data_IF_681793973795
#
_entry.id   IF_681793973795
#
_cell.length_a   1.000
_cell.length_b   1.000
_cell.length_c   1.000
_cell.angle_alpha   90.00
_cell.angle_beta   90.00
_cell.angle_gamma   90.00
#
_symmetry.space_group_name_H-M   'P 1'
#
loop_
_entity.id
_entity.type
_entity.pdbx_description
1 polymer ?
#
# COMPACT_ATOMS: atom_id res chain seq x y z
N UNK A 1 -32.74 8.93 39.03
CA UNK A 1 -32.41 9.71 37.68
C UNK A 1 -31.25 8.98 37.26
N UNK A 2 -31.14 8.54 36.69
CA UNK A 2 -29.89 7.57 35.99
C UNK A 2 -29.51 8.79 34.75
N UNK A 3 -28.61 9.27 34.80
CA UNK A 3 -27.46 9.90 32.78
C UNK A 3 -26.48 9.92 33.38
N UNK A 4 -25.70 8.92 33.03
CA UNK A 4 -24.23 8.81 31.92
C UNK A 4 -23.73 10.38 31.76
N UNK A 5 -22.65 10.66 31.12
CA UNK A 5 -21.66 9.43 30.36
C UNK A 5 -20.35 9.13 30.44
N UNK A 6 -20.12 7.85 30.41
CA UNK A 6 -18.34 7.68 30.03
C UNK A 6 -18.12 8.08 28.94
N UNK A 7 -17.53 8.83 28.39
CA UNK A 7 -16.44 9.33 27.45
C UNK A 7 -15.45 10.20 27.31
N UNK A 8 -14.28 10.16 28.03
CA UNK A 8 -13.13 10.23 28.03
C UNK A 8 -12.20 9.49 27.20
N UNK A 9 -12.05 10.18 25.86
CA UNK A 9 -11.49 9.57 24.91
C UNK A 9 -9.96 9.90 25.24
N UNK A 10 -9.24 8.12 25.18
CA UNK A 10 -7.98 8.08 24.94
C UNK A 10 -7.65 8.76 23.70
N UNK A 11 -7.29 9.61 23.82
CA UNK A 11 -5.77 10.52 23.03
C UNK A 11 -4.88 9.44 23.36
N UNK A 12 -4.62 8.31 22.40
CA UNK A 12 -2.90 7.64 22.17
C UNK A 12 -2.34 8.94 21.72
N UNK A 13 -1.15 9.41 22.38
CA UNK A 13 -0.50 10.18 21.80
C UNK A 13 0.62 9.58 20.91
N UNK A 14 0.70 9.94 19.69
CA UNK A 14 1.46 9.43 18.89
C UNK A 14 3.02 9.82 19.32
N UNK A 15 3.68 8.30 19.96
CA UNK A 15 5.16 8.66 20.24
C UNK A 15 6.14 8.68 19.38
N UNK A 16 6.32 9.81 18.98
CA UNK A 16 7.38 10.41 18.00
C UNK A 16 8.50 8.93 18.94
N UNK A 17 8.75 8.01 18.11
CA UNK A 17 9.94 7.05 18.21
C UNK A 17 11.29 8.22 18.05
N UNK A 18 12.10 8.48 19.46
CA UNK A 18 13.17 8.95 20.15
C UNK A 18 14.10 8.76 18.79
N UNK A 19 13.89 10.57 18.35
CA UNK A 19 14.78 10.58 17.25
C UNK A 19 16.40 10.39 17.66
N UNK A 20 17.01 9.55 16.65
CA UNK A 20 18.82 9.06 17.21
C UNK A 20 18.74 10.59 16.66
N UNK A 21 20.02 11.07 17.13
CA UNK A 21 21.00 12.16 16.97
C UNK A 21 21.23 12.39 16.14
N UNK A 22 20.96 12.88 15.00
CA UNK A 22 21.50 13.34 13.51
C UNK A 22 22.44 13.94 13.85
N UNK A 23 23.77 13.79 13.62
CA UNK A 23 24.60 14.87 14.00
C UNK A 23 24.48 15.99 13.67
N UNK A 24 24.73 17.04 14.24
CA UNK A 24 24.32 19.19 13.85
C UNK A 24 25.96 19.00 12.75
N UNK A 25 25.94 18.68 11.56
CA UNK A 25 26.25 19.29 10.79
C UNK A 25 25.71 18.77 9.44
N UNK A 26 25.43 20.60 9.28
CA UNK A 26 24.29 20.72 7.96
C UNK A 26 25.95 20.83 6.85
N UNK A 27 25.64 20.34 5.86
CA UNK A 27 25.83 20.65 4.80
C UNK A 27 25.24 19.51 4.02
N UNK A 28 24.22 19.57 3.40
CA UNK A 28 23.41 18.97 2.26
C UNK A 28 24.55 19.12 0.74
N UNK A 29 25.78 18.53 0.92
CA UNK A 29 26.47 18.72 -0.44
C UNK A 29 25.42 18.39 -1.53
N UNK A 30 25.33 19.03 -2.40
CA UNK A 30 24.16 18.74 -4.01
C UNK A 30 25.60 17.85 -4.78
N UNK A 31 26.29 18.01 -4.56
CA UNK A 31 26.97 17.12 -5.58
C UNK A 31 27.35 15.66 -5.26
N UNK A 32 26.85 15.48 -3.59
CA UNK A 32 26.86 14.16 -3.50
C UNK A 32 25.37 13.48 -3.84
N UNK A 33 25.46 12.63 -4.85
CA UNK A 33 24.59 12.12 -5.40
C UNK A 33 23.85 10.90 -4.41
N UNK A 34 22.64 10.40 -4.77
CA UNK A 34 21.86 9.47 -3.77
C UNK A 34 22.86 8.55 -2.99
N UNK A 35 22.76 8.09 -1.75
CA UNK A 35 23.63 7.38 -1.21
C UNK A 35 24.13 6.17 -1.79
N UNK A 36 24.83 5.56 -1.17
CA UNK A 36 24.61 4.02 -2.16
C UNK A 36 23.28 2.53 -2.24
N UNK A 37 22.57 3.27 -0.82
CA UNK A 37 21.39 2.28 -0.32
C UNK A 37 20.08 2.61 -1.17
N UNK A 38 19.96 4.22 -1.49
CA UNK A 38 18.92 5.33 -2.33
C UNK A 38 18.94 4.60 -3.63
N UNK A 39 20.51 4.26 -4.21
CA UNK A 39 21.22 4.17 -5.48
C UNK A 39 20.84 2.69 -5.75
N UNK A 40 20.89 1.67 -4.93
CA UNK A 40 20.18 0.02 -5.04
C UNK A 40 18.65 0.16 -4.81
N UNK A 41 17.97 1.04 -3.85
CA UNK A 41 16.41 0.64 -4.34
C UNK A 41 15.73 1.44 -5.29
N UNK A 42 16.27 2.11 -5.82
CA UNK A 42 16.20 2.72 -7.72
C UNK A 42 15.84 1.41 -8.74
N UNK A 43 17.67 1.11 -8.32
CA UNK A 43 17.57 0.18 -9.48
C UNK A 43 16.85 -1.18 -9.27
N UNK A 44 16.52 -1.63 -8.29
CA UNK A 44 15.88 -2.41 -7.77
C UNK A 44 14.39 -2.39 -8.16
N UNK A 45 13.97 -1.32 -7.75
CA UNK A 45 12.91 -0.37 -8.13
C UNK A 45 12.02 -0.38 -9.84
N UNK A 46 13.19 0.08 -10.73
CA UNK A 46 13.44 -0.46 -11.94
C UNK A 46 13.52 -1.18 -12.48
N UNK A 47 14.55 -1.89 -11.76
CA UNK A 47 14.63 -3.48 -12.47
C UNK A 47 12.97 -4.50 -12.07
N UNK A 48 12.05 -4.32 -11.50
CA UNK A 48 10.99 -4.76 -11.08
C UNK A 48 10.05 -4.24 -12.35
N UNK A 49 10.06 -2.76 -12.55
CA UNK A 49 9.25 -2.13 -13.91
C UNK A 49 9.40 -3.13 -14.80
N UNK A 50 10.97 -2.82 -15.42
CA UNK A 50 11.31 -3.56 -16.18
C UNK A 50 10.49 -4.95 -16.39
N UNK A 51 10.77 -5.85 -16.06
CA UNK A 51 10.19 -7.30 -15.80
C UNK A 51 8.84 -6.83 -15.64
N UNK A 52 8.33 -6.70 -15.16
CA UNK A 52 6.96 -6.85 -15.67
C UNK A 52 6.18 -6.02 -16.47
N UNK A 53 6.46 -5.08 -16.90
CA UNK A 53 6.42 -4.23 -18.30
C UNK A 53 6.30 -5.35 -19.39
N UNK A 54 7.49 -5.55 -19.55
CA UNK A 54 8.33 -6.66 -20.49
C UNK A 54 7.31 -8.39 -20.40
N UNK A 55 7.28 -8.75 -19.27
CA UNK A 55 7.07 -10.19 -19.21
C UNK A 55 4.97 -9.60 -18.93
N UNK A 56 4.66 -8.44 -18.86
CA UNK A 56 3.17 -8.34 -18.60
C UNK A 56 2.65 -8.96 -17.79
N UNK A 57 3.43 -10.02 -16.90
CA UNK A 57 3.03 -10.08 -15.43
C UNK A 57 4.03 -11.16 -15.05
N UNK A 58 4.43 -10.89 -13.42
CA UNK A 58 5.23 -11.60 -12.59
C UNK A 58 4.47 -12.33 -11.18
N UNK A 59 4.75 -13.97 -11.50
CA UNK A 59 4.78 -13.85 -9.79
C UNK A 59 5.67 -13.75 -8.97
N UNK A 60 5.23 -13.60 -8.26
CA UNK A 60 5.79 -13.30 -6.57
C UNK A 60 5.86 -14.59 -5.34
N UNK A 61 7.04 -14.93 -5.20
CA UNK A 61 6.36 -16.52 -4.31
C UNK A 61 6.32 -15.78 -3.01
N UNK A 62 5.52 -16.21 -2.09
CA UNK A 62 4.68 -15.92 -0.74
C UNK A 62 6.00 -15.11 0.51
N UNK A 63 6.75 -16.10 0.40
CA UNK A 63 8.25 -15.32 1.36
C UNK A 63 8.62 -14.56 0.95
N UNK A 64 8.46 -14.05 -0.51
CA UNK A 64 9.80 -12.72 -1.21
C UNK A 64 9.29 -11.37 -0.42
N UNK A 65 9.40 -11.01 0.61
CA UNK A 65 8.83 -10.08 1.54
C UNK A 65 9.61 -9.00 0.62
N UNK A 66 10.92 -8.65 0.27
CA UNK A 66 11.17 -7.49 -0.25
C UNK A 66 10.72 -7.14 -1.79
N UNK A 67 10.15 -8.15 -2.85
CA UNK A 67 9.41 -7.81 -3.51
C UNK A 67 8.42 -7.32 -3.88
N UNK A 68 7.50 -8.01 -2.38
CA UNK A 68 6.09 -7.39 -2.07
C UNK A 68 5.92 -6.11 -1.86
N UNK A 69 7.14 -5.50 -0.66
CA UNK A 69 7.12 -4.24 -0.13
C UNK A 69 7.31 -3.45 -1.46
N UNK A 70 8.39 -3.60 -1.97
CA UNK A 70 8.80 -3.32 -3.29
C UNK A 70 7.64 -2.88 -4.23
N UNK A 71 6.91 -3.98 -4.52
CA UNK A 71 5.18 -3.60 -5.31
C UNK A 71 4.35 -3.26 -4.62
N UNK A 72 4.09 -3.57 -3.70
CA UNK A 72 3.24 -2.79 -2.81
C UNK A 72 3.20 -0.91 -2.98
N UNK A 73 4.63 -0.35 -2.29
CA UNK A 73 4.31 0.68 -3.28
C UNK A 73 4.54 1.33 -4.63
N UNK A 74 4.95 0.40 -5.82
CA UNK A 74 4.72 0.63 -7.01
C UNK A 74 3.26 0.65 -7.37
N UNK A 75 2.13 -0.14 -6.21
CA UNK A 75 0.86 -0.09 -6.45
C UNK A 75 0.61 0.95 -6.11
N UNK A 76 0.99 1.48 -4.83
CA UNK A 76 0.29 2.51 -4.47
C UNK A 76 0.65 3.95 -5.23
N UNK A 77 1.74 4.20 -5.86
CA UNK A 77 2.27 4.92 -6.90
C UNK A 77 1.58 4.70 -8.19
N UNK A 78 0.55 3.60 -8.54
CA UNK A 78 -0.15 3.63 -9.52
C UNK A 78 0.60 3.10 -10.68
N UNK A 79 1.95 2.26 -10.91
CA UNK A 79 2.55 1.49 -11.91
C UNK A 79 2.37 0.00 -12.01
N UNK A 80 1.80 -0.80 -11.01
CA UNK A 80 1.05 -1.64 -10.61
C UNK A 80 -0.15 -2.63 -10.54
N UNK A 81 -0.59 -3.47 -10.73
CA UNK A 81 -1.90 -4.67 -10.39
C UNK A 81 -1.47 -5.48 -9.75
N UNK A 82 -1.62 -5.57 -8.31
CA UNK A 82 -1.05 -6.59 -7.52
C UNK A 82 -2.50 -8.08 -7.16
N UNK A 83 -2.38 -8.94 -7.45
CA UNK A 83 -3.56 -10.09 -7.35
C UNK A 83 -2.76 -11.04 -6.65
N UNK A 84 -3.32 -11.64 -5.08
CA UNK A 84 -3.29 -12.55 -4.51
C UNK A 84 -3.56 -13.98 -5.28
N UNK A 85 -3.02 -14.94 -5.66
CA UNK A 85 -3.06 -16.14 -5.97
C UNK A 85 -3.18 -16.85 -4.87
N UNK A 86 -4.33 -17.36 -4.52
CA UNK A 86 -5.23 -18.22 -3.86
C UNK A 86 -4.87 -20.13 -3.82
N UNK A 87 -4.58 -20.87 -2.84
CA UNK A 87 -4.45 -22.28 -2.89
C UNK A 87 -5.34 -23.00 -4.00
N UNK A 88 -6.46 -22.53 -4.12
CA UNK A 88 -7.44 -23.23 -6.21
C UNK A 88 -7.22 -22.47 -6.52
N UNK A 89 -5.60 -21.35 -7.27
CA UNK A 89 -5.38 -20.63 -8.22
C UNK A 89 -6.17 -20.06 -8.34
N UNK A 90 -7.06 -19.25 -7.75
CA UNK A 90 -8.16 -18.27 -8.07
C UNK A 90 -7.18 -16.74 -7.76
N UNK A 91 -7.52 -15.94 -8.63
CA UNK A 91 -6.68 -14.59 -8.67
C UNK A 91 -7.59 -13.67 -8.01
N UNK A 92 -7.26 -12.60 -6.62
CA UNK A 92 -8.06 -11.75 -6.27
C UNK A 92 -7.02 -10.41 -6.18
N UNK A 93 -7.84 -9.37 -7.02
CA UNK A 93 -7.25 -8.23 -6.35
C UNK A 93 -6.99 -7.34 -5.40
N UNK A 94 -5.71 -7.03 -5.06
CA UNK A 94 -5.49 -6.81 -3.56
C UNK A 94 -5.14 -4.99 -3.79
N UNK A 95 -6.16 -3.92 -3.04
CA UNK A 95 -6.07 -2.39 -2.72
C UNK A 95 -4.95 -2.23 -2.60
N UNK A 96 -4.26 -0.86 -2.44
CA UNK A 96 -3.29 -0.44 -1.95
C UNK A 96 -3.07 -0.90 -0.40
N UNK A 97 -4.01 -0.65 0.43
CA UNK A 97 -4.30 -0.45 1.61
C UNK A 97 -4.39 -1.94 1.96
N UNK A 98 -4.83 -3.06 1.38
CA UNK A 98 -4.84 -4.91 1.20
C UNK A 98 -3.54 -5.21 1.39
N UNK A 99 -2.61 -4.80 0.28
CA UNK A 99 -1.53 -5.44 -0.73
C UNK A 99 -0.27 -4.81 1.08
N UNK A 100 -0.46 -3.84 1.23
CA UNK A 100 0.18 -3.46 2.17
C UNK A 100 0.48 -4.50 3.55
N UNK A 101 -0.75 -5.01 4.08
CA UNK A 101 -1.42 -5.78 5.01
C UNK A 101 -1.40 -6.94 4.99
N UNK A 102 -1.45 -7.39 3.28
CA UNK A 102 -1.46 -8.81 3.14
C UNK A 102 -0.67 -9.67 3.71
N UNK A 103 -1.22 -10.97 3.64
CA UNK A 103 -0.37 -11.75 4.56
C UNK A 103 0.98 -12.37 3.65
N UNK A 104 2.09 -12.71 4.14
CA UNK A 104 3.16 -13.02 3.22
C UNK A 104 3.19 -14.24 3.21
N UNK A 105 2.21 -14.87 3.47
CA UNK A 105 1.83 -15.93 3.01
C UNK A 105 1.41 -16.80 1.77
N UNK A 106 1.12 -16.38 1.12
CA UNK A 106 0.29 -16.45 -0.04
C UNK A 106 1.14 -15.87 -1.31
N UNK A 107 1.24 -16.51 -2.45
CA UNK A 107 2.31 -16.24 -3.64
C UNK A 107 0.96 -14.96 -3.75
N UNK A 108 1.67 -14.03 -5.39
CA UNK A 108 1.21 -12.76 -5.76
C UNK A 108 1.18 -12.86 -7.13
N UNK A 109 0.32 -11.75 -7.83
CA UNK A 109 0.60 -11.94 -9.25
C UNK A 109 1.01 -10.63 -9.78
N UNK A 110 1.97 -10.12 -9.88
CA UNK A 110 2.07 -8.66 -10.23
C UNK A 110 1.52 -8.15 -11.88
N UNK A 111 0.99 -7.03 -12.32
CA UNK A 111 0.83 -7.11 -13.78
C UNK A 111 0.65 -5.68 -14.09
N UNK A 112 0.77 -5.15 -15.31
CA UNK A 112 1.39 -3.52 -15.33
C UNK A 112 0.22 -3.11 -14.97
N UNK A 113 0.10 -1.64 -14.58
CA UNK A 113 -1.49 -0.92 -14.55
C UNK A 113 -1.33 -0.62 -15.99
N UNK A 114 -2.88 -0.66 -16.29
CA UNK A 114 -3.11 0.05 -17.59
C UNK A 114 -3.49 1.59 -16.98
N UNK A 115 -2.25 2.14 -17.74
CA UNK A 115 -2.55 3.92 -17.87
C UNK A 115 -4.01 4.43 -18.39
N UNK A 116 -4.66 4.55 -17.43
CA UNK A 116 -6.11 5.04 -17.91
C UNK A 116 -7.69 3.99 -17.45
N UNK A 117 -7.15 3.22 -16.43
CA UNK A 117 -8.54 2.88 -15.61
C UNK A 117 -7.92 3.31 -14.23
N UNK A 118 -8.93 4.34 -13.87
CA UNK A 118 -8.69 4.73 -12.62
C UNK A 118 -8.63 3.72 -11.74
N UNK A 119 -8.45 4.16 -9.89
CA UNK A 119 -8.83 3.44 -8.81
C UNK A 119 -10.29 2.83 -8.82
N UNK A 120 -10.83 1.83 -9.63
CA UNK A 120 -12.02 1.67 -9.31
C UNK A 120 -12.23 0.52 -8.01
N UNK A 121 -11.58 1.02 -7.17
CA UNK A 121 -12.72 0.16 -6.07
C UNK A 121 -13.53 -0.67 -6.48
N UNK A 122 -13.76 -1.63 -6.59
CA UNK A 122 -15.17 -2.34 -6.60
C UNK A 122 -15.81 -2.07 -5.50
N UNK A 123 -16.26 -1.31 -5.12
CA UNK A 123 -17.44 -1.08 -4.08
C UNK A 123 -18.26 -2.25 -4.43
N UNK A 124 -17.91 -3.99 -2.90
CA UNK A 124 -19.10 -4.67 -3.07
C UNK A 124 -20.27 -4.01 -2.45
N UNK A 125 -21.32 -4.48 -3.77
CA UNK A 125 -22.84 -4.04 -3.88
C UNK A 125 -23.50 -4.98 -2.38
N UNK A 126 -23.49 -4.26 -1.11
CA UNK A 126 -24.51 -4.56 -0.28
C UNK A 126 -25.13 -2.98 -0.07
N UNK A 127 -26.08 -3.59 -0.05
CA UNK A 127 -27.29 -2.94 -0.37
C UNK A 127 -27.08 -1.53 1.50
N UNK A 128 -27.73 -0.95 1.17
CA UNK A 128 -27.54 0.47 2.46
C UNK A 128 -26.54 1.90 2.46
N UNK A 129 -27.61 2.74 1.29
CA UNK A 129 -27.25 4.25 1.04
C UNK A 129 -26.79 4.71 2.22
N UNK A 130 -25.14 5.42 2.19
CA UNK A 130 -24.38 6.00 3.09
C UNK A 130 -25.14 7.43 3.22
N UNK A 131 -25.98 7.81 2.80
CA UNK A 131 -26.20 9.42 2.23
C UNK A 131 -27.96 9.26 1.85
N UNK A 132 -28.98 8.97 3.05
CA UNK A 132 -30.60 8.58 2.98
C UNK A 132 -30.76 9.91 4.00
N UNK A 133 -30.89 11.15 3.90
CA UNK A 133 -31.62 11.94 4.20
C UNK A 133 -33.23 11.43 4.93
N UNK A 134 -33.32 10.71 6.02
CA UNK A 134 -34.48 11.07 6.55
C UNK A 134 -35.05 12.15 6.67
N UNK A 135 -35.73 12.10 5.52
CA UNK A 135 -37.07 13.09 5.40
C UNK A 135 -37.92 12.69 7.12
N UNK A 136 -38.37 13.81 7.69
CA UNK A 136 -38.91 13.57 8.70
C UNK A 136 -40.59 14.34 8.23
N UNK A 137 -41.64 13.48 8.58
CA UNK A 137 -42.50 14.07 8.28
C UNK A 137 -43.22 14.78 9.29
N UNK A 138 -43.55 16.39 8.95
CA UNK A 138 -44.34 16.74 9.98
C UNK A 138 -46.14 16.51 10.32
#
# INVERSE_FOLDING_TARGET
MRQHANEAGTVVPFRRSRAVPIPASGAFDPDLGPGPVVAAARRDQRRLMDTVYEAGSLPVAAGDRATKLLASRLQVYGFLTIEEVAEDGAARRLRPSEAVRATLDRPWRLSRSSCGVSLSVPIPARDGFLFEPTAHPA
#
